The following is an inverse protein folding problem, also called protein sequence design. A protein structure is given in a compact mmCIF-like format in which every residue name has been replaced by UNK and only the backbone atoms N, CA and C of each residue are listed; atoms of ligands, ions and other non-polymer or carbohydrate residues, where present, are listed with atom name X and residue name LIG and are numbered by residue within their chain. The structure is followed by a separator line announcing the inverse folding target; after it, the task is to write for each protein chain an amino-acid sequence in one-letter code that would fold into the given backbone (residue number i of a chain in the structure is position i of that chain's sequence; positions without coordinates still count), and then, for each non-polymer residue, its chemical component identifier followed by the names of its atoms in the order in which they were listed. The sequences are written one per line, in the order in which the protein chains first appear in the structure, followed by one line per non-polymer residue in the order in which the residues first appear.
data_IF_511110125752
#
_entry.id   IF_511110125752
#
_cell.length_a   1.000
_cell.length_b   1.000
_cell.length_c   1.000
_cell.angle_alpha   90.00
_cell.angle_beta   90.00
_cell.angle_gamma   90.00
#
_symmetry.space_group_name_H-M   'P 1'
#
loop_
_entity.id
_entity.type
_entity.pdbx_description
1 polymer ?
#
# COMPACT_ATOMS: atom_id res chain seq x y z
N UNK A 1 28.47 9.47 -7.32
CA UNK A 1 30.14 9.60 -6.58
C UNK A 1 31.17 9.18 -8.09
N UNK A 2 32.44 9.86 -8.14
CA UNK A 2 33.15 10.05 -9.04
C UNK A 2 34.09 9.42 -8.93
N UNK A 3 35.16 8.93 -9.99
CA UNK A 3 36.39 8.22 -10.35
C UNK A 3 37.14 8.92 -10.82
N UNK A 4 37.79 8.94 -11.04
CA UNK A 4 39.25 9.11 -11.50
C UNK A 4 39.97 7.81 -12.78
N UNK A 5 40.08 7.91 -14.45
CA UNK A 5 40.10 7.13 -15.05
C UNK A 5 41.34 7.25 -15.27
N UNK A 6 42.14 5.84 -16.42
CA UNK A 6 43.53 6.05 -16.68
C UNK A 6 43.74 7.66 -17.65
N UNK A 7 42.95 8.04 -18.10
CA UNK A 7 43.28 9.30 -18.87
C UNK A 7 42.90 10.73 -18.19
N UNK A 8 42.88 10.73 -16.81
CA UNK A 8 42.79 11.45 -15.56
C UNK A 8 40.82 12.35 -15.58
N UNK A 9 40.21 11.48 -16.58
CA UNK A 9 38.53 12.52 -16.37
C UNK A 9 37.71 11.78 -15.72
N UNK A 10 37.03 12.34 -14.99
CA UNK A 10 35.74 12.03 -13.53
C UNK A 10 35.11 11.45 -14.06
N UNK A 11 35.19 10.09 -13.97
CA UNK A 11 33.91 9.07 -14.58
C UNK A 11 32.97 8.61 -13.46
N UNK A 12 31.22 9.06 -14.19
CA UNK A 12 30.11 8.67 -13.07
C UNK A 12 30.64 7.62 -12.99
N UNK A 13 30.82 7.16 -11.50
CA UNK A 13 30.38 5.12 -11.11
C UNK A 13 29.13 5.22 -10.85
N UNK A 14 27.99 4.42 -11.47
CA UNK A 14 27.02 3.94 -11.21
C UNK A 14 27.01 3.11 -9.60
N UNK A 15 26.27 4.21 -9.10
CA UNK A 15 26.82 3.75 -7.28
C UNK A 15 25.99 1.81 -7.38
N UNK A 16 27.12 1.67 -6.58
CA UNK A 16 26.35 0.07 -6.35
C UNK A 16 25.07 0.00 -5.55
N UNK A 17 25.13 1.19 -4.83
CA UNK A 17 23.49 1.54 -3.93
C UNK A 17 22.32 1.06 -4.95
N UNK A 18 22.29 2.35 -6.15
CA UNK A 18 21.12 2.14 -6.95
C UNK A 18 20.91 0.76 -7.24
N UNK A 19 22.21 -0.29 -7.77
CA UNK A 19 22.28 -1.77 -8.38
C UNK A 19 21.45 -2.84 -7.01
N UNK A 20 21.01 -2.21 -5.65
CA UNK A 20 20.33 -3.19 -4.59
C UNK A 20 19.13 -2.77 -4.66
N UNK A 21 19.13 -1.42 -4.74
CA UNK A 21 17.18 -0.72 -4.91
C UNK A 21 16.50 -1.23 -6.02
N UNK A 22 17.18 -1.39 -7.01
CA UNK A 22 16.35 -1.75 -8.04
C UNK A 22 16.43 -3.39 -8.18
N UNK A 23 17.59 -4.14 -7.73
CA UNK A 23 17.16 -5.58 -7.62
C UNK A 23 15.90 -6.33 -6.66
N UNK A 24 15.95 -5.29 -5.25
CA UNK A 24 15.19 -5.64 -4.37
C UNK A 24 13.59 -5.17 -5.11
N UNK A 25 13.47 -4.08 -5.91
CA UNK A 25 12.38 -4.03 -6.32
C UNK A 25 11.99 -5.04 -6.85
N UNK A 26 12.65 -5.40 -8.41
CA UNK A 26 12.21 -6.13 -9.12
C UNK A 26 11.78 -7.28 -8.81
N UNK A 27 13.19 -7.74 -7.29
CA UNK A 27 12.65 -8.68 -6.90
C UNK A 27 11.05 -9.03 -6.15
N UNK A 28 10.53 -7.90 -5.60
CA UNK A 28 9.41 -8.07 -4.71
C UNK A 28 8.39 -7.59 -6.07
N UNK A 29 8.74 -6.73 -6.99
CA UNK A 29 7.14 -6.98 -8.30
C UNK A 29 6.75 -7.96 -8.61
N UNK A 30 8.08 -8.69 -9.04
CA UNK A 30 7.65 -10.57 -9.39
C UNK A 30 6.60 -11.72 -8.72
N UNK A 31 7.14 -10.67 -7.53
CA UNK A 31 6.18 -11.53 -6.37
C UNK A 31 4.99 -10.89 -5.68
N UNK A 32 4.44 -9.69 -6.29
CA UNK A 32 3.77 -8.75 -5.59
C UNK A 32 2.90 -9.14 -4.71
N UNK A 33 1.64 -9.80 -5.74
CA UNK A 33 0.61 -10.34 -5.46
C UNK A 33 0.84 -11.03 -4.18
N UNK A 34 1.41 -12.04 -4.43
CA UNK A 34 1.55 -13.09 -3.07
C UNK A 34 2.79 -13.14 -2.08
N UNK A 35 3.24 -11.61 -2.25
CA UNK A 35 4.20 -11.21 -0.73
C UNK A 35 3.17 -10.16 -0.39
N UNK A 36 2.50 -9.11 -0.64
CA UNK A 36 1.65 -7.80 -0.04
C UNK A 36 0.35 -8.19 -0.71
N UNK A 37 -0.11 -9.03 -1.78
CA UNK A 37 -1.85 -8.62 -1.85
C UNK A 37 -1.83 -7.54 -3.03
N UNK A 38 -0.81 -7.27 -3.72
CA UNK A 38 -1.24 -6.32 -4.28
C UNK A 38 -1.08 -6.72 -5.73
N UNK A 39 -1.86 -6.31 -6.74
CA UNK A 39 -1.66 -6.67 -8.30
C UNK A 39 -0.39 -5.43 -8.89
N UNK A 40 0.38 -6.24 -9.70
CA UNK A 40 1.32 -5.15 -10.37
C UNK A 40 0.84 -3.95 -11.45
N UNK A 41 0.97 -2.91 -11.75
CA UNK A 41 0.15 -2.28 -12.58
C UNK A 41 1.44 -1.23 -13.32
N UNK A 42 2.77 -0.69 -12.81
CA UNK A 42 3.69 -0.36 -13.53
C UNK A 42 4.92 0.03 -12.37
N UNK A 43 6.14 -0.41 -13.13
CA UNK A 43 7.61 -0.06 -12.77
C UNK A 43 8.08 1.17 -13.24
N UNK A 44 8.53 2.16 -12.18
CA UNK A 44 9.32 3.29 -12.27
C UNK A 44 8.60 4.03 -13.17
N UNK A 45 7.08 4.22 -12.88
CA UNK A 45 6.32 5.37 -13.34
C UNK A 45 6.35 6.53 -13.23
N UNK A 46 6.44 7.64 -14.47
CA UNK A 46 6.44 8.87 -14.01
C UNK A 46 5.65 9.55 -13.98
N UNK A 47 5.59 10.56 -13.04
CA UNK A 47 4.37 11.52 -12.43
C UNK A 47 4.05 12.89 -13.49
N UNK A 48 4.81 12.78 -14.38
CA UNK A 48 4.65 13.93 -15.14
C UNK A 48 5.71 15.58 -14.82
N UNK A 49 5.01 16.16 -15.91
CA UNK A 49 5.92 17.62 -15.50
C UNK A 49 5.58 18.46 -14.30
N UNK A 50 4.66 18.15 -14.13
CA UNK A 50 4.08 18.73 -12.47
C UNK A 50 4.90 18.31 -11.11
N UNK A 51 4.77 17.13 -11.36
CA UNK A 51 4.87 16.53 -9.56
C UNK A 51 6.61 16.19 -9.98
N UNK A 52 6.99 16.21 -11.41
CA UNK A 52 8.69 16.05 -10.98
C UNK A 52 9.22 14.84 -10.61
N UNK A 53 8.45 13.23 -10.68
CA UNK A 53 8.71 12.60 -9.84
C UNK A 53 8.72 11.52 -10.40
N UNK A 54 9.51 10.04 -9.92
CA UNK A 54 9.26 9.11 -10.47
C UNK A 54 8.67 8.47 -9.22
N UNK A 55 7.57 7.03 -9.24
CA UNK A 55 7.20 6.48 -8.62
C UNK A 55 7.77 4.71 -8.88
N UNK A 56 8.36 4.22 -7.52
CA UNK A 56 9.11 2.87 -7.95
C UNK A 56 7.84 1.90 -8.66
N UNK A 57 7.25 1.83 -7.84
CA UNK A 57 5.75 0.69 -8.12
C UNK A 57 4.42 1.74 -7.86
N UNK A 58 3.58 1.05 -8.96
CA UNK A 58 2.44 1.41 -8.97
C UNK A 58 1.30 -0.30 -8.40
N UNK A 59 -0.01 -0.45 -7.91
CA UNK A 59 -0.46 -1.60 -8.03
C UNK A 59 -1.79 -1.05 -7.62
N UNK A 60 -2.49 -2.17 -7.24
CA UNK A 60 -4.03 -2.50 -6.73
C UNK A 60 -4.13 -3.41 -5.82
N UNK A 61 -4.57 -2.76 -5.04
CA UNK A 61 -4.56 -3.88 -3.87
C UNK A 61 -6.08 -5.15 -3.77
N UNK A 62 -6.05 -6.05 -2.76
CA UNK A 62 -7.22 -7.11 -3.20
C UNK A 62 -8.91 -5.84 -2.67
N UNK A 63 -8.86 -4.97 -2.21
CA UNK A 63 -9.94 -3.95 -1.49
C UNK A 63 -10.14 -3.29 -3.18
N UNK A 64 -9.29 -3.46 -4.18
CA UNK A 64 -9.42 -2.66 -4.99
C UNK A 64 -8.94 -0.68 -4.92
N UNK A 65 -8.07 -0.76 -3.69
CA UNK A 65 -7.57 0.18 -3.50
C UNK A 65 -6.12 0.72 -4.23
N UNK A 66 -6.06 1.76 -5.01
CA UNK A 66 -4.68 2.21 -5.25
C UNK A 66 -3.69 2.12 -4.51
N UNK A 67 -2.47 1.49 -4.76
CA UNK A 67 -1.38 1.30 -4.24
C UNK A 67 0.29 2.53 -4.94
N UNK A 68 0.95 2.48 -4.17
CA UNK A 68 2.03 3.32 -4.53
C UNK A 68 2.75 2.71 -3.37
N UNK A 69 4.26 2.52 -3.90
CA UNK A 69 4.96 1.72 -3.31
C UNK A 69 6.76 2.68 -3.27
N UNK A 70 7.06 2.95 -2.46
CA UNK A 70 8.85 3.34 -3.07
C UNK A 70 9.35 2.64 -2.26
N UNK A 71 10.96 2.15 -2.47
CA UNK A 71 12.16 1.46 -2.13
C UNK A 71 13.25 2.51 -1.83
N UNK A 72 13.79 1.65 -0.51
CA UNK A 72 14.61 2.61 -0.01
C UNK A 72 15.98 1.64 0.32
N UNK A 73 17.69 2.00 -0.22
CA UNK A 73 18.18 0.75 1.13
C UNK A 73 18.21 1.14 2.30
N UNK A 74 18.71 2.23 2.24
CA UNK A 74 18.81 3.05 3.83
C UNK A 74 17.87 3.55 4.69
N UNK A 75 18.15 3.89 5.92
CA UNK A 75 17.08 4.54 6.52
C UNK A 75 16.94 6.01 6.28
N UNK A 76 17.28 6.44 5.45
CA UNK A 76 17.81 7.98 4.89
C UNK A 76 15.90 8.55 5.31
N UNK A 77 16.69 9.73 5.66
CA UNK A 77 15.19 10.48 5.99
C UNK A 77 15.09 11.68 4.64
N UNK A 78 13.42 11.14 4.45
CA UNK A 78 12.42 11.94 3.70
C UNK A 78 11.73 10.41 2.75
N UNK A 79 11.34 9.35 3.14
CA UNK A 79 10.97 8.88 3.01
C UNK A 79 9.19 9.21 3.17
N UNK A 80 8.99 9.98 4.06
CA UNK A 80 7.48 10.00 4.33
C UNK A 80 7.02 11.30 3.13
N UNK A 81 7.98 12.62 3.06
CA UNK A 81 7.91 13.63 1.95
C UNK A 81 7.29 12.98 0.75
N UNK A 82 8.36 11.95 0.31
CA UNK A 82 7.88 11.53 -0.89
C UNK A 82 6.86 10.31 -1.21
N UNK A 83 6.28 9.76 -0.16
CA UNK A 83 4.92 8.99 0.13
C UNK A 83 3.86 10.02 0.29
N UNK A 84 3.83 11.19 0.79
CA UNK A 84 2.82 12.32 0.83
C UNK A 84 2.56 12.85 -0.46
N UNK A 85 3.65 12.98 -1.61
CA UNK A 85 3.96 13.62 -2.60
C UNK A 85 3.25 12.56 -3.38
N UNK A 86 3.02 11.46 -3.35
CA UNK A 86 2.86 10.56 -4.78
C UNK A 86 1.22 10.19 -4.56
N UNK A 87 1.24 10.18 -3.13
CA UNK A 87 -0.39 10.33 -2.51
C UNK A 87 -1.09 11.39 -3.44
N UNK A 88 -0.79 12.71 -3.43
CA UNK A 88 -0.82 13.91 -3.36
C UNK A 88 -1.12 13.49 -5.33
N UNK A 89 -0.05 12.88 -5.62
CA UNK A 89 -0.02 12.50 -7.43
C UNK A 89 -1.38 11.89 -7.44
N UNK A 90 -1.71 10.80 -7.21
CA UNK A 90 -2.30 9.34 -6.53
C UNK A 90 -4.28 10.86 -7.14
N UNK A 91 -4.30 11.38 -6.20
CA UNK A 91 -5.01 12.38 -6.20
C UNK A 91 -5.12 13.47 -7.22
N UNK A 92 -4.55 13.36 -7.94
CA UNK A 92 -4.57 14.61 -8.91
C UNK A 92 -5.07 14.02 -10.30
N UNK A 93 -4.38 12.45 -10.23
CA UNK A 93 -4.36 12.03 -11.45
C UNK A 93 -5.46 10.14 -11.35
N UNK A 94 -6.25 10.55 -10.91
CA UNK A 94 -7.15 9.56 -10.77
C UNK A 94 -7.34 8.51 -12.20
N UNK A 95 -8.00 9.52 -13.35
CA UNK A 95 -7.98 9.10 -14.86
C UNK A 95 -7.29 8.08 -15.67
N UNK A 96 -5.87 9.11 -14.74
CA UNK A 96 -4.57 8.21 -16.03
C UNK A 96 -4.13 7.16 -14.61
N UNK A 97 -4.23 6.93 -13.55
CA UNK A 97 -4.29 5.73 -13.06
C UNK A 97 -5.45 4.77 -13.35
N UNK A 98 -6.72 4.91 -13.32
CA UNK A 98 -7.72 4.76 -14.24
C UNK A 98 -7.49 3.53 -14.93
N UNK A 99 -6.81 4.38 -16.06
CA UNK A 99 -6.61 3.96 -17.70
C UNK A 99 -5.59 3.09 -17.47
N UNK A 100 -4.73 3.60 -16.48
CA UNK A 100 -3.84 2.32 -16.25
C UNK A 100 -3.90 0.58 -16.16
N UNK A 101 -4.66 0.73 -15.12
CA UNK A 101 -5.72 -0.12 -14.18
C UNK A 101 -6.67 -0.86 -15.67
N UNK A 102 -6.96 0.08 -16.59
CA UNK A 102 -8.14 -0.92 -17.57
C UNK A 102 -6.92 -1.28 -18.27
N UNK A 103 -5.85 -1.09 -18.63
CA UNK A 103 -4.83 -1.64 -20.22
C UNK A 103 -4.32 -2.80 -19.48
N UNK A 104 -3.82 -2.93 -17.97
CA UNK A 104 -3.19 -3.62 -17.13
C UNK A 104 -4.02 -5.03 -16.74
N UNK A 105 -5.30 -4.40 -15.90
CA UNK A 105 -6.08 -5.43 -15.28
C UNK A 105 -7.26 -5.74 -16.11
N UNK A 106 -8.17 -4.99 -17.07
CA UNK A 106 -8.92 -4.68 -17.29
C UNK A 106 -10.10 -3.67 -16.81
N UNK A 107 -11.27 -3.73 -17.56
CA UNK A 107 -12.23 -3.08 -17.47
C UNK A 107 -13.18 -3.55 -15.81
N UNK A 108 -13.27 -4.42 -16.00
CA UNK A 108 -13.76 -4.86 -14.30
C UNK A 108 -12.77 -4.40 -12.84
N UNK A 109 -11.62 -4.65 -12.96
CA UNK A 109 -10.99 -3.79 -12.31
C UNK A 109 -10.67 -2.59 -12.11
N UNK A 110 -11.02 -1.44 -13.08
CA UNK A 110 -10.85 -0.40 -13.49
C UNK A 110 -12.46 0.21 -12.70
N UNK A 111 -13.56 -0.51 -12.94
CA UNK A 111 -14.38 0.23 -12.39
C UNK A 111 -14.69 -0.28 -10.78
N UNK A 112 -13.86 -1.17 -10.83
CA UNK A 112 -13.94 -1.78 -8.56
C UNK A 112 -13.07 -0.82 -7.89
N UNK A 113 -12.53 0.31 -8.19
CA UNK A 113 -11.23 0.57 -7.82
C UNK A 113 -12.16 1.82 -6.56
N UNK A 114 -10.98 1.26 -5.56
CA UNK A 114 -11.62 2.14 -4.34
C UNK A 114 -10.61 3.18 -4.01
N UNK A 115 -11.17 4.08 -4.40
CA UNK A 115 -10.27 5.83 -3.89
C UNK A 115 -10.59 6.28 -2.30
N UNK A 116 -11.31 5.70 -1.94
CA UNK A 116 -11.47 6.03 -0.31
C UNK A 116 -10.41 6.06 0.53
N UNK A 117 -9.58 5.03 0.24
CA UNK A 117 -8.51 4.69 1.33
C UNK A 117 -7.05 4.32 0.31
N UNK A 118 -6.71 5.10 -0.29
CA UNK A 118 -5.52 4.63 -1.12
C UNK A 118 -4.03 4.31 -0.04
N UNK A 119 -3.37 3.61 -0.96
CA UNK A 119 -2.38 2.41 0.17
C UNK A 119 -1.05 3.34 -0.09
N UNK A 120 -0.11 3.86 0.83
CA UNK A 120 1.10 3.72 0.43
C UNK A 120 2.19 3.18 1.20
N UNK A 121 2.82 2.11 0.48
CA UNK A 121 4.34 1.27 1.32
C UNK A 121 5.11 1.73 1.21
N UNK A 122 6.25 2.07 1.88
CA UNK A 122 7.43 2.39 2.20
C UNK A 122 8.53 0.88 2.66
N UNK A 123 9.13 0.46 1.61
CA UNK A 123 9.71 -0.78 1.74
C UNK A 123 11.33 -0.34 2.01
N UNK A 124 11.66 -0.34 3.53
CA UNK A 124 13.41 0.01 3.57
C UNK A 124 14.46 -0.73 4.46
N UNK A 125 15.14 -1.22 4.56
CA UNK A 125 16.48 -2.04 5.26
C UNK A 125 16.03 -1.72 6.54
N UNK A 126 15.41 0.17 7.27
CA UNK A 126 15.63 -0.06 8.47
C UNK A 126 14.78 1.93 8.20
N UNK A 127 13.54 1.94 9.56
CA UNK A 127 13.34 3.16 9.89
C UNK A 127 13.92 3.93 10.88
N UNK A 128 14.23 5.34 10.95
CA UNK A 128 14.65 5.81 12.63
C UNK A 128 13.03 5.65 13.18
N UNK A 129 13.19 6.14 14.78
CA UNK A 129 12.08 6.85 15.31
C UNK A 129 10.85 7.91 14.77
N UNK A 130 11.94 8.67 14.15
CA UNK A 130 11.03 9.89 13.59
C UNK A 130 10.48 9.52 12.82
N UNK A 131 10.51 8.50 11.87
CA UNK A 131 9.71 8.12 10.61
C UNK A 131 8.52 7.71 11.74
N UNK A 132 8.69 6.60 12.87
CA UNK A 132 7.91 5.74 12.89
C UNK A 132 6.46 6.85 14.33
N UNK A 133 6.87 8.07 14.32
CA UNK A 133 6.52 9.00 15.07
C UNK A 133 5.53 9.98 14.19
N UNK A 134 6.20 9.75 12.77
CA UNK A 134 5.61 10.88 12.12
C UNK A 134 4.52 10.42 11.21
N UNK A 135 4.67 9.12 10.78
CA UNK A 135 3.64 8.47 10.28
C UNK A 135 2.20 8.38 10.98
N UNK A 136 2.41 7.75 12.03
CA UNK A 136 1.27 7.84 12.98
C UNK A 136 0.33 9.18 13.17
N UNK A 137 0.94 10.07 12.68
CA UNK A 137 0.38 11.88 12.30
C UNK A 137 -0.08 12.06 11.46
N UNK A 138 0.10 11.23 10.44
CA UNK A 138 -0.45 11.52 8.87
C UNK A 138 -1.72 10.95 8.53
N UNK A 139 -2.82 11.58 8.01
CA UNK A 139 -4.10 11.14 8.23
C UNK A 139 -3.96 10.35 6.48
N UNK A 140 -3.11 9.96 5.69
CA UNK A 140 -3.10 8.73 5.16
C UNK A 140 -2.69 7.48 5.39
N UNK A 141 -3.29 6.60 4.62
CA UNK A 141 -2.50 5.35 4.82
C UNK A 141 -0.94 5.13 4.46
N UNK A 142 -0.32 4.81 5.09
CA UNK A 142 1.03 4.31 4.82
C UNK A 142 1.43 3.44 5.75
N UNK A 143 2.08 2.40 5.12
CA UNK A 143 2.73 1.01 5.70
C UNK A 143 4.50 1.41 5.77
N UNK A 144 4.93 1.29 6.51
CA UNK A 144 6.31 0.93 6.61
C UNK A 144 7.15 -0.61 6.81
N UNK A 145 7.52 -1.04 5.96
CA UNK A 145 8.00 -2.48 5.35
C UNK A 145 9.10 -2.45 5.94
N UNK A 146 9.49 -3.12 6.62
CA UNK A 146 11.35 -3.32 6.93
C UNK A 146 11.44 -4.73 5.54
N UNK A 147 12.61 -4.60 4.61
CA UNK A 147 12.75 -5.36 4.00
C UNK A 147 14.63 -6.40 4.83
N UNK A 148 14.20 -7.44 5.13
CA UNK A 148 16.14 -8.58 4.74
C UNK A 148 16.41 -9.26 4.49
N UNK A 149 17.40 -9.04 3.06
CA UNK A 149 17.92 -10.35 2.73
C UNK A 149 18.26 -10.87 3.32
N UNK A 150 18.54 -12.35 3.30
CA UNK A 150 19.19 -13.62 3.49
C UNK A 150 20.04 -14.22 2.65
N UNK A 151 21.09 -15.24 2.99
CA UNK A 151 22.06 -16.02 2.00
C UNK A 151 20.40 -16.93 1.40
N UNK A 152 21.31 -18.07 0.52
CA UNK A 152 20.56 -19.08 -0.31
C UNK A 152 19.04 -18.18 -0.77
N UNK A 153 18.83 -16.93 -1.54
CA UNK A 153 17.97 -16.07 -2.20
C UNK A 153 16.94 -15.89 -1.31
N UNK A 154 16.74 -15.88 0.22
CA UNK A 154 15.70 -15.19 0.98
C UNK A 154 15.70 -14.19 1.32
N UNK A 155 14.11 -13.80 1.69
CA UNK A 155 13.57 -12.46 1.70
C UNK A 155 12.39 -12.58 2.63
N UNK A 156 12.70 -11.21 3.95
CA UNK A 156 12.19 -10.97 4.74
C UNK A 156 11.10 -9.53 4.52
N UNK A 157 9.89 -9.77 4.26
CA UNK A 157 9.15 -8.25 4.35
C UNK A 157 8.66 -8.31 5.44
N UNK A 158 8.92 -7.25 6.13
CA UNK A 158 8.43 -7.22 7.57
C UNK A 158 7.44 -5.91 8.05
N UNK A 159 6.11 -5.39 8.53
CA UNK A 159 5.50 -4.17 8.70
C UNK A 159 5.85 -4.34 9.94
N UNK A 160 6.66 -2.80 9.69
CA UNK A 160 7.32 -2.07 11.11
C UNK A 160 5.69 -1.24 11.72
N UNK A 161 5.26 -0.64 10.64
CA UNK A 161 4.55 0.54 11.24
C UNK A 161 3.78 0.71 10.55
N UNK A 162 2.32 1.22 10.91
CA UNK A 162 0.96 1.21 9.62
C UNK A 162 0.24 2.47 10.53
N UNK A 163 -0.15 3.73 9.52
CA UNK A 163 -1.19 4.06 9.93
C UNK A 163 -2.75 3.82 9.40
N UNK A 164 -3.18 3.41 9.98
CA UNK A 164 -4.70 3.31 9.31
C UNK A 164 -5.20 4.07 8.17
N UNK A 165 -4.81 5.87 8.63
CA UNK A 165 -5.29 6.30 7.51
C UNK A 165 -6.79 6.74 7.70
N UNK A 166 -6.88 8.47 7.62
CA UNK A 166 -8.59 8.35 7.76
C UNK A 166 -9.00 8.39 6.38
N UNK A 167 -10.12 8.04 6.23
CA UNK A 167 -11.35 8.12 4.79
C UNK A 167 -11.00 9.37 4.29
N UNK A 168 -11.19 9.67 2.83
CA UNK A 168 -10.96 10.49 2.49
C UNK A 168 -12.17 11.39 1.86
N UNK A 169 -12.84 12.31 2.54
CA UNK A 169 -14.48 13.02 2.71
C UNK A 169 -14.47 13.40 1.02
N UNK A 170 -13.77 13.38 -0.07
CA UNK A 170 -13.81 13.67 -1.10
C UNK A 170 -14.09 12.58 -2.17
N UNK A 171 -13.37 11.51 -2.07
CA UNK A 171 -13.42 10.07 -2.57
C UNK A 171 -14.94 9.70 -2.12
N UNK A 172 -15.05 9.73 -0.77
CA UNK A 172 -16.70 9.45 -0.24
C UNK A 172 -17.96 9.83 -0.81
N UNK A 173 -17.80 11.13 -1.22
CA UNK A 173 -19.03 11.71 -2.08
C UNK A 173 -18.82 11.95 -3.63
N UNK A 174 -17.57 11.47 -4.40
CA UNK A 174 -17.98 10.90 -5.50
C UNK A 174 -18.03 8.79 -5.95
N UNK A 175 -18.26 8.09 -4.87
CA UNK A 175 -18.50 7.26 -4.80
C UNK A 175 -20.22 7.11 -4.47
N UNK A 176 -20.52 7.85 -3.95
CA UNK A 176 -22.34 8.36 -3.67
C UNK A 176 -22.57 8.74 -4.54
N UNK A 177 -21.86 9.86 -5.24
CA UNK A 177 -22.86 10.33 -6.58
C UNK A 177 -22.61 9.21 -7.98
N UNK A 178 -21.44 8.29 -8.01
CA UNK A 178 -21.67 7.21 -9.04
C UNK A 178 -22.81 6.38 -8.64
N UNK A 179 -22.83 5.81 -7.28
CA UNK A 179 -23.81 4.73 -6.89
C UNK A 179 -25.38 5.65 -7.20
N UNK A 180 -25.57 7.15 -6.77
CA UNK A 180 -26.81 8.05 -6.87
C UNK A 180 -27.35 7.88 -8.41
N UNK A 181 -26.40 7.80 -9.46
CA UNK A 181 -26.60 7.96 -10.74
C UNK A 181 -26.54 6.70 -11.42
N UNK A 182 -26.56 5.67 -10.79
CA UNK A 182 -26.94 3.87 -11.24
C UNK A 182 -28.60 4.08 -10.59
N UNK A 183 -29.23 4.64 -9.59
CA UNK A 183 -30.46 4.26 -8.91
C UNK A 183 -31.63 5.12 -9.69
N UNK A 184 -31.66 5.13 -10.67
CA UNK A 184 -32.53 6.31 -11.75
C UNK A 184 -33.59 5.02 -11.87
N UNK A 185 -33.85 3.78 -11.60
CA UNK A 185 -35.24 2.99 -12.00
C UNK A 185 -36.09 2.32 -10.56
N UNK A 186 -37.07 2.80 -10.45
CA UNK A 186 -38.04 2.56 -8.83
C UNK A 186 -37.68 0.88 -8.32
N UNK A 187 -37.26 0.56 -7.37
CA UNK A 187 -36.85 -0.18 -6.86
C UNK A 187 -37.11 -0.19 -5.42
N UNK A 188 -38.36 -1.20 -4.61
CA UNK A 188 -38.88 -1.14 -3.41
C UNK A 188 -37.52 -1.59 -2.95
N UNK A 189 -37.59 -1.37 -1.64
CA UNK A 189 -36.19 -0.98 -0.47
C UNK A 189 -36.16 -2.62 -0.45
N UNK A 190 -35.11 -3.52 -1.11
CA UNK A 190 -34.86 -4.20 -0.65
C UNK A 190 -33.80 -4.08 0.83
N UNK A 191 -33.51 -4.94 1.97
CA UNK A 191 -32.77 -4.64 2.70
C UNK A 191 -31.49 -5.79 2.36
N UNK A 192 -30.33 -5.42 2.98
CA UNK A 192 -29.29 -5.96 2.21
C UNK A 192 -29.41 -7.79 1.22
N UNK A 193 -28.61 -7.71 0.23
CA UNK A 193 -29.03 -8.49 -0.41
C UNK A 193 -28.15 -9.65 0.06
N UNK A 194 -28.57 -10.37 0.90
CA UNK A 194 -28.13 -11.90 0.91
C UNK A 194 -27.10 -12.53 -0.09
N UNK A 195 -25.82 -12.62 -0.37
CA UNK A 195 -25.47 -13.13 -1.38
C UNK A 195 -25.12 -14.95 -0.84
N UNK A 196 -26.07 -15.95 -0.70
CA UNK A 196 -25.51 -17.37 -0.52
C UNK A 196 -24.72 -17.05 0.87
N UNK A 197 -24.88 -16.38 2.27
CA UNK A 197 -24.36 -16.74 3.42
C UNK A 197 -26.13 -17.72 3.76
N UNK A 198 -25.61 -19.12 4.22
CA UNK A 198 -26.33 -19.25 5.32
C UNK A 198 -26.15 -18.69 6.30
N UNK A 199 -27.62 -18.36 6.72
CA UNK A 199 -27.15 -17.70 8.00
C UNK A 199 -26.06 -18.31 8.96
N UNK A 200 -25.14 -17.18 9.00
CA UNK A 200 -24.12 -17.62 10.42
C UNK A 200 -24.52 -18.01 11.74
N UNK A 201 -24.89 -19.03 12.01
CA UNK A 201 -24.89 -19.95 13.79
C UNK A 201 -24.63 -18.69 14.46
N UNK A 202 -25.07 -18.51 15.42
CA UNK A 202 -25.43 -17.37 16.16
C UNK A 202 -24.13 -17.42 17.68
N UNK A 203 -24.05 -19.37 17.55
CA UNK A 203 -22.57 -19.57 18.27
C UNK A 203 -21.31 -19.17 17.79
N UNK A 204 -21.43 -19.07 15.97
CA UNK A 204 -20.19 -18.90 15.44
C UNK A 204 -20.08 -17.59 15.45
N UNK A 205 -21.53 -16.41 15.31
CA UNK A 205 -20.88 -14.51 15.75
C UNK A 205 -20.48 -14.72 16.91
N UNK A 206 -20.73 -15.34 18.21
CA UNK A 206 -20.54 -14.93 19.20
C UNK A 206 -19.11 -15.45 19.12
N UNK A 207 -18.65 -16.37 18.84
CA UNK A 207 -17.39 -17.08 18.85
C UNK A 207 -16.39 -16.33 18.18
N UNK A 208 -17.19 -15.53 17.05
CA UNK A 208 -15.82 -14.67 16.42
C UNK A 208 -16.06 -13.11 17.04
N UNK A 209 -16.78 -12.70 17.56
CA UNK A 209 -16.64 -11.19 18.53
C UNK A 209 -15.84 -12.04 19.33
N UNK A 210 -15.95 -12.86 20.79
CA UNK A 210 -14.96 -13.11 21.48
C UNK A 210 -13.66 -13.50 20.92
N UNK A 211 -13.21 -13.82 19.97
CA UNK A 211 -11.93 -14.19 19.00
C UNK A 211 -11.01 -12.91 18.95
N UNK A 212 -12.15 -11.67 18.47
CA UNK A 212 -11.79 -10.22 18.07
C UNK A 212 -11.70 -9.58 19.39
N UNK A 213 -12.36 -9.83 20.50
CA UNK A 213 -12.14 -8.70 21.54
C UNK A 213 -10.94 -9.68 21.83
N UNK A 214 -10.82 -10.89 21.90
CA UNK A 214 -9.28 -11.53 22.67
C UNK A 214 -8.39 -10.76 22.26
N UNK A 215 -8.33 -10.75 20.63
CA UNK A 215 -7.02 -10.54 19.78
C UNK A 215 -6.77 -8.69 19.17
N UNK A 216 -8.04 -7.93 19.89
CA UNK A 216 -7.58 -6.51 19.72
C UNK A 216 -7.46 -6.18 21.51
N UNK A 217 -8.07 -6.77 22.43
CA UNK A 217 -7.50 -6.25 23.43
C UNK A 217 -5.94 -5.76 24.17
N UNK A 218 -5.26 -5.97 23.44
CA UNK A 218 -3.67 -6.06 23.36
C UNK A 218 -3.51 -4.65 22.92
N UNK A 219 -4.29 -4.21 21.75
CA UNK A 219 -3.69 -2.26 21.48
C UNK A 219 -3.09 -2.01 20.32
N UNK A 220 -2.54 -3.42 19.76
CA UNK A 220 -1.50 -3.60 19.01
C UNK A 220 -1.34 -4.46 17.49
N UNK A 221 -3.12 -3.95 17.71
CA UNK A 221 -3.26 -5.36 16.47
C UNK A 221 -4.28 -4.48 15.65
N UNK A 222 -3.68 -3.98 14.10
CA UNK A 222 -4.26 -4.17 12.87
C UNK A 222 -5.66 -5.07 12.69
N UNK A 223 -6.79 -4.48 12.66
CA UNK A 223 -7.64 -4.79 11.76
C UNK A 223 -8.27 -4.61 10.56
N UNK A 224 -8.13 -5.61 9.61
CA UNK A 224 -8.57 -5.19 7.80
C UNK A 224 -9.47 -6.24 7.50
N UNK A 225 -11.06 -5.96 7.08
CA UNK A 225 -11.61 -6.63 6.44
C UNK A 225 -11.02 -6.79 4.72
N UNK A 226 -10.80 -7.85 4.72
CA UNK A 226 -10.50 -8.55 3.19
C UNK A 226 -11.20 -8.97 2.56
N UNK A 227 -11.21 -9.24 1.09
CA UNK A 227 -12.56 -9.56 0.18
C UNK A 227 -12.71 -11.03 0.56
N UNK A 228 -11.75 -12.20 1.33
CA UNK A 228 -12.37 -13.50 1.55
C UNK A 228 -12.41 -13.34 3.19
N UNK A 229 -11.44 -12.34 4.25
CA UNK A 229 -10.98 -12.79 5.07
C UNK A 229 -10.62 -11.53 6.26
N UNK A 230 -10.82 -11.85 7.46
CA UNK A 230 -10.43 -10.68 7.79
C UNK A 230 -8.58 -10.91 9.12
N UNK A 231 -8.44 -10.07 8.47
CA UNK A 231 -6.45 -9.98 8.82
C UNK A 231 -6.16 -9.37 10.35
N UNK A 232 -5.81 -9.97 11.09
CA UNK A 232 -5.32 -8.97 12.17
C UNK A 232 -3.83 -9.12 12.16
N UNK A 233 -3.53 -8.05 12.34
CA UNK A 233 -1.88 -7.24 12.29
C UNK A 233 -1.24 -7.32 13.60
N UNK A 234 -0.20 -7.39 14.19
CA UNK A 234 0.55 -7.30 15.46
C UNK A 234 1.31 -6.03 14.82
N UNK A 235 1.00 -4.63 15.37
CA UNK A 235 2.00 -3.64 15.04
C UNK A 235 3.60 -3.98 15.99
N UNK A 236 4.94 -4.46 15.08
CA UNK A 236 6.02 -4.70 16.30
C UNK A 236 6.47 -3.59 16.75
N UNK A 237 6.30 -3.46 18.39
CA UNK A 237 7.10 -2.96 19.03
C UNK A 237 8.27 -4.28 19.51
N UNK A 238 9.36 -3.77 18.64
CA UNK A 238 10.81 -4.77 19.07
C UNK A 238 11.16 -3.87 20.59
N UNK A 239 10.32 -4.55 21.46
CA UNK A 239 11.14 -4.36 23.17
C UNK A 239 12.53 -4.09 22.90
N UNK A 240 13.33 -3.29 23.27
CA UNK A 240 14.88 -3.33 23.60
C UNK A 240 14.85 -4.74 24.73
N UNK A 241 15.82 -5.96 24.80
CA UNK A 241 16.28 -6.39 25.92
C UNK A 241 17.09 -5.47 26.55
N UNK A 242 17.03 -5.33 27.68
CA UNK A 242 17.61 -4.95 28.78
C UNK A 242 18.63 -5.70 29.64
#
# INVERSE_FOLDING_TARGET
MFRRDADGHDVELPGSTVALEVKLQRRVEAGLEQMLGIRFLASEYPTGPWHRGRIDTLGLDENGAPVVIEFKKGSDSGVLSQAVSYLSWLESAHHEFEALVRKVLGAEAAESIDWRRPRMVCIAAGFSHHDRVAVQRLPERIDLVRYRVFDGGLLSLLLVDSSPGSPNPAASRRHRERDAAVVSAPTVPAGPAAGSAGLVPECLRDLYAELDDALTAWGEVEVAALRHYIAYRRLGLVRPIM
#
